data_IF_872570731183
#
_entry.id   IF_872570731183
#
_cell.length_a   1.000
_cell.length_b   1.000
_cell.length_c   1.000
_cell.angle_alpha   90.00
_cell.angle_beta   90.00
_cell.angle_gamma   90.00
#
_symmetry.space_group_name_H-M   'P 1'
#
loop_
_entity.id
_entity.type
_entity.pdbx_description
1 polymer ?
#
# COMPACT_ATOMS: atom_id res chain seq x y z
N UNK A 1 -57.70 -22.60 -25.73
CA UNK A 1 -57.76 -23.52 -26.90
C UNK A 1 -56.86 -23.01 -27.65
N UNK A 2 -56.34 -23.43 -28.71
CA UNK A 2 -55.46 -23.23 -29.82
C UNK A 2 -54.69 -22.16 -30.22
N UNK A 3 -53.68 -22.00 -30.86
CA UNK A 3 -52.29 -22.66 -31.92
C UNK A 3 -51.43 -21.70 -31.82
N UNK A 4 -50.39 -22.12 -31.63
CA UNK A 4 -49.08 -22.85 -32.00
C UNK A 4 -48.55 -21.71 -33.21
N UNK A 5 -47.68 -20.97 -33.38
CA UNK A 5 -46.90 -21.08 -34.84
C UNK A 5 -45.41 -21.05 -34.38
N UNK A 6 -44.64 -21.79 -34.43
CA UNK A 6 -43.34 -22.16 -34.38
C UNK A 6 -42.67 -21.48 -36.12
N UNK A 7 -41.12 -20.89 -35.94
CA UNK A 7 -41.04 -20.61 -37.41
C UNK A 7 -39.51 -21.15 -37.48
N UNK A 8 -38.97 -22.27 -37.88
CA UNK A 8 -37.68 -22.93 -37.58
C UNK A 8 -37.21 -22.32 -39.14
N UNK A 9 -36.09 -22.05 -39.37
CA UNK A 9 -35.34 -21.83 -40.55
C UNK A 9 -33.81 -22.81 -40.35
N UNK A 10 -34.29 -23.88 -41.08
CA UNK A 10 -32.59 -24.56 -41.35
C UNK A 10 -32.25 -24.77 -42.51
N UNK A 11 -30.84 -23.69 -42.36
CA UNK A 11 -30.53 -24.24 -43.76
C UNK A 11 -29.05 -24.95 -43.87
N UNK A 12 -29.12 -26.13 -44.03
CA UNK A 12 -27.75 -27.01 -44.36
C UNK A 12 -27.62 -26.83 -46.11
N UNK A 13 -26.50 -26.39 -46.40
CA UNK A 13 -25.81 -26.67 -47.69
C UNK A 13 -24.45 -27.45 -47.19
N UNK A 14 -24.51 -28.66 -47.85
CA UNK A 14 -23.38 -29.79 -47.91
C UNK A 14 -23.17 -29.74 -49.57
N UNK A 15 -21.50 -29.48 -49.90
CA UNK A 15 -21.12 -30.25 -50.92
C UNK A 15 -19.05 -30.18 -50.78
N UNK A 16 -19.01 -31.09 -50.75
CA UNK A 16 -17.19 -31.58 -50.94
C UNK A 16 -16.51 -30.49 -52.31
N UNK A 17 -15.50 -30.68 -52.50
CA UNK A 17 -14.40 -30.70 -52.83
C UNK A 17 -12.99 -30.24 -52.75
N UNK A 18 -11.58 -31.08 -52.48
CA UNK A 18 -10.50 -31.23 -52.05
C UNK A 18 -9.40 -30.02 -53.10
N UNK A 19 -8.33 -29.40 -52.05
CA UNK A 19 -7.14 -29.26 -52.56
C UNK A 19 -6.44 -28.63 -52.05
N UNK A 20 -4.82 -29.43 -51.41
CA UNK A 20 -4.27 -29.23 -50.68
C UNK A 20 -2.98 -27.76 -50.82
N UNK A 21 -2.64 -27.45 -50.27
CA UNK A 21 -1.68 -26.09 -50.09
C UNK A 21 -1.24 -25.49 -48.88
N UNK A 22 -0.31 -26.16 -48.71
CA UNK A 22 0.94 -25.72 -47.76
C UNK A 22 1.10 -24.58 -46.95
N UNK A 23 0.70 -25.59 -45.35
CA UNK A 23 0.91 -24.32 -44.40
C UNK A 23 2.16 -24.33 -44.15
N UNK A 24 2.60 -22.92 -44.26
CA UNK A 24 4.03 -22.28 -43.62
C UNK A 24 3.69 -22.38 -42.14
N UNK A 25 4.28 -23.42 -41.45
CA UNK A 25 4.41 -23.48 -40.45
C UNK A 25 6.14 -21.88 -39.89
N UNK A 26 5.26 -20.74 -39.55
CA UNK A 26 6.16 -19.61 -38.97
C UNK A 26 5.75 -19.91 -37.46
N UNK A 27 7.20 -20.76 -36.70
CA UNK A 27 6.72 -20.70 -35.43
C UNK A 27 6.66 -19.33 -34.69
N UNK A 28 5.20 -19.12 -34.34
CA UNK A 28 6.06 -17.45 -33.64
C UNK A 28 6.70 -18.38 -31.90
N UNK A 29 8.30 -17.63 -31.96
CA UNK A 29 8.45 -17.83 -30.22
C UNK A 29 7.76 -16.72 -29.48
N UNK A 30 7.29 -17.71 -28.89
CA UNK A 30 6.74 -17.01 -27.70
C UNK A 30 7.89 -16.42 -26.92
N UNK A 31 7.90 -15.13 -26.66
CA UNK A 31 8.76 -14.37 -25.89
C UNK A 31 8.52 -15.24 -24.32
N UNK A 32 9.50 -15.14 -23.66
CA UNK A 32 9.43 -15.99 -22.14
C UNK A 32 8.98 -15.01 -21.35
N UNK A 33 7.51 -15.66 -20.59
CA UNK A 33 6.98 -15.67 -19.71
C UNK A 33 7.89 -14.87 -18.01
N UNK A 34 7.79 -13.44 -18.16
CA UNK A 34 8.51 -12.94 -17.04
C UNK A 34 7.88 -13.38 -15.70
N UNK A 35 7.78 -14.53 -15.28
CA UNK A 35 7.37 -14.90 -14.23
C UNK A 35 7.38 -13.58 -12.96
N UNK A 36 6.18 -13.09 -12.46
CA UNK A 36 6.13 -12.29 -11.22
C UNK A 36 6.94 -12.91 -10.01
N UNK A 37 8.15 -12.15 -9.59
CA UNK A 37 8.54 -12.61 -8.03
C UNK A 37 7.40 -13.10 -7.55
N UNK A 38 7.71 -14.24 -6.79
CA UNK A 38 6.91 -14.66 -5.86
C UNK A 38 6.79 -13.67 -4.71
N UNK A 39 5.44 -13.03 -4.28
CA UNK A 39 5.40 -12.46 -2.86
C UNK A 39 5.71 -13.18 -1.95
N UNK A 40 7.23 -12.49 -1.21
CA UNK A 40 7.73 -13.66 -0.15
C UNK A 40 6.51 -14.07 0.75
N UNK A 41 6.99 -15.32 0.71
CA UNK A 41 5.94 -16.58 1.43
C UNK A 41 6.59 -16.11 2.86
N UNK A 42 5.77 -15.30 3.73
CA UNK A 42 5.79 -14.72 5.02
C UNK A 42 5.58 -16.06 6.32
N UNK A 43 6.91 -16.43 6.11
CA UNK A 43 7.24 -17.16 7.24
C UNK A 43 6.31 -16.49 8.94
N UNK A 44 5.92 -17.20 9.59
CA UNK A 44 5.09 -16.12 10.30
C UNK A 44 6.42 -16.14 11.10
N UNK A 45 6.58 -13.94 11.12
CA UNK A 45 7.62 -14.02 12.24
C UNK A 45 7.50 -13.88 13.71
N UNK A 46 8.94 -14.73 13.84
CA UNK A 46 9.41 -15.17 15.28
C UNK A 46 8.81 -13.93 16.13
N UNK A 47 7.89 -14.52 17.09
CA UNK A 47 8.12 -13.45 18.19
C UNK A 47 8.59 -12.59 18.62
N UNK A 48 8.24 -11.31 18.98
CA UNK A 48 9.55 -10.73 19.47
C UNK A 48 9.53 -10.88 20.91
N UNK A 49 11.51 -11.02 21.36
CA UNK A 49 11.20 -11.82 22.64
C UNK A 49 11.33 -10.05 23.49
N UNK A 50 11.12 -9.95 24.51
CA UNK A 50 10.82 -9.14 25.70
C UNK A 50 12.57 -8.60 26.06
N UNK A 51 13.03 -7.46 25.21
CA UNK A 51 14.18 -6.94 25.66
C UNK A 51 14.49 -6.60 26.73
N UNK A 52 13.44 -6.54 27.89
CA UNK A 52 13.83 -5.26 29.40
C UNK A 52 12.36 -6.39 30.29
N UNK A 53 13.02 -6.63 31.63
CA UNK A 53 12.30 -6.94 32.80
C UNK A 53 10.35 -6.28 32.64
N UNK A 54 10.24 -4.92 32.25
CA UNK A 54 9.45 -4.21 32.40
C UNK A 54 8.28 -4.84 31.60
N UNK A 55 8.87 -4.76 30.00
CA UNK A 55 8.35 -5.25 29.18
C UNK A 55 7.59 -6.77 29.00
N UNK A 56 8.44 -7.40 29.54
CA UNK A 56 8.15 -9.14 29.65
C UNK A 56 7.22 -8.94 30.64
N UNK A 57 7.39 -8.21 31.83
CA UNK A 57 6.24 -8.30 33.05
C UNK A 57 4.38 -7.93 32.25
N UNK A 58 4.50 -6.67 31.25
CA UNK A 58 3.29 -6.55 30.29
C UNK A 58 2.99 -7.34 29.50
N UNK A 59 3.87 -7.85 28.91
CA UNK A 59 3.52 -9.06 28.03
C UNK A 59 2.92 -10.29 28.47
N UNK A 60 3.13 -10.98 30.13
CA UNK A 60 2.68 -11.68 31.08
C UNK A 60 1.40 -11.25 31.04
N UNK A 61 1.03 -10.06 31.84
CA UNK A 61 0.06 -9.26 31.83
C UNK A 61 -0.96 -9.18 30.95
N UNK A 62 -0.86 -9.21 29.77
CA UNK A 62 -1.92 -9.23 28.87
C UNK A 62 -2.06 -10.51 28.16
N UNK A 63 -1.20 -11.63 28.34
CA UNK A 63 -1.43 -12.85 27.80
C UNK A 63 -1.96 -13.81 28.86
N UNK A 64 -1.99 -13.18 30.76
CA UNK A 64 -2.79 -13.37 31.54
C UNK A 64 -4.65 -13.32 31.20
N UNK A 65 -4.58 -11.80 31.22
CA UNK A 65 -5.71 -11.35 31.06
C UNK A 65 -6.81 -11.92 29.46
N UNK A 66 -6.23 -11.82 28.56
CA UNK A 66 -6.46 -12.48 27.16
C UNK A 66 -6.39 -14.15 26.89
N UNK A 67 -5.98 -14.63 27.99
CA UNK A 67 -5.94 -16.37 28.70
C UNK A 67 -4.97 -16.71 27.21
N UNK A 68 -4.39 -15.81 26.43
CA UNK A 68 -3.77 -16.27 24.77
C UNK A 68 -2.32 -15.95 24.82
N UNK A 69 -1.05 -16.60 24.12
CA UNK A 69 -0.15 -16.13 24.04
C UNK A 69 -0.34 -14.62 22.65
N UNK A 70 0.50 -14.22 22.74
CA UNK A 70 0.54 -12.68 21.94
C UNK A 70 1.29 -12.96 20.43
N UNK A 71 0.76 -12.70 19.48
CA UNK A 71 1.77 -13.07 18.21
C UNK A 71 2.49 -12.16 17.93
N UNK A 72 2.15 -10.93 18.35
CA UNK A 72 3.01 -9.97 18.11
C UNK A 72 2.39 -8.81 19.08
N UNK A 73 3.78 -7.79 19.46
CA UNK A 73 3.51 -6.46 20.63
C UNK A 73 3.91 -5.73 20.36
N UNK A 74 4.33 -4.38 20.63
CA UNK A 74 5.20 -3.37 20.88
C UNK A 74 4.76 -2.74 22.40
N UNK A 75 6.18 -2.11 23.05
CA UNK A 75 6.00 -1.75 24.05
C UNK A 75 6.29 0.14 23.90
N UNK A 76 5.62 0.40 24.62
CA UNK A 76 5.99 2.52 24.15
C UNK A 76 5.69 3.17 24.94
N UNK A 77 6.03 4.18 25.45
CA UNK A 77 5.43 5.03 26.29
C UNK A 77 4.47 6.25 25.41
N UNK A 78 3.32 5.83 25.58
CA UNK A 78 1.94 6.57 24.28
C UNK A 78 1.67 7.72 25.18
N UNK A 79 1.81 7.91 26.37
CA UNK A 79 1.19 9.19 26.92
C UNK A 79 2.23 10.28 27.53
N UNK A 80 3.50 9.50 27.31
CA UNK A 80 4.62 11.01 27.82
C UNK A 80 5.09 10.72 29.13
N UNK A 81 4.34 9.61 29.75
CA UNK A 81 4.63 9.80 31.12
C UNK A 81 5.64 9.08 31.83
N UNK A 82 6.43 8.88 31.16
CA UNK A 82 7.48 8.26 31.28
C UNK A 82 7.79 6.64 31.58
N UNK A 83 6.64 5.73 31.39
CA UNK A 83 6.16 4.37 32.09
C UNK A 83 5.39 4.29 30.24
N UNK A 84 6.01 2.81 30.16
CA UNK A 84 5.78 2.46 28.77
C UNK A 84 4.53 1.37 29.08
N UNK A 85 3.43 1.77 28.20
CA UNK A 85 2.31 0.48 27.69
C UNK A 85 2.69 -0.24 26.96
N UNK A 86 1.57 -1.80 26.33
CA UNK A 86 1.64 -2.29 25.42
C UNK A 86 0.38 -2.44 25.05
N UNK A 87 0.85 -2.58 23.67
CA UNK A 87 -0.29 -3.18 22.54
C UNK A 87 -0.57 -4.75 22.23
N UNK A 88 -0.63 -5.21 22.17
CA UNK A 88 -0.68 -7.30 22.15
C UNK A 88 -1.66 -7.40 21.01
N UNK A 89 -1.10 -8.53 20.09
CA UNK A 89 -1.92 -8.79 18.99
C UNK A 89 -1.94 -10.51 19.47
N UNK A 90 -3.79 -10.95 19.67
CA UNK A 90 -3.93 -12.40 19.49
C UNK A 90 -4.75 -13.19 18.45
N UNK A 91 -5.22 -14.16 18.53
CA UNK A 91 -6.10 -14.70 17.08
C UNK A 91 -7.43 -15.38 18.71
N UNK A 92 -8.22 -14.80 18.28
CA UNK A 92 -9.95 -14.97 19.18
C UNK A 92 -9.61 -16.81 18.33
N UNK A 93 -9.45 -17.97 19.57
CA UNK A 93 -10.14 -19.00 18.72
C UNK A 93 -11.09 -19.63 18.28
N UNK A 94 -12.47 -18.66 18.87
CA UNK A 94 -13.74 -18.48 19.00
C UNK A 94 -14.37 -17.82 17.29
N UNK A 95 -13.33 -17.21 17.29
CA UNK A 95 -13.91 -16.19 16.13
C UNK A 95 -12.87 -16.36 14.33
N UNK A 96 -12.02 -16.52 14.94
CA UNK A 96 -10.66 -16.84 14.12
C UNK A 96 -9.79 -14.93 14.03
N UNK A 97 -10.71 -13.92 14.19
CA UNK A 97 -10.30 -13.10 14.36
C UNK A 97 -9.07 -12.41 15.34
N UNK A 98 -8.02 -11.69 14.21
CA UNK A 98 -7.47 -10.74 15.26
C UNK A 98 -8.05 -9.85 16.26
N UNK A 99 -7.53 -9.66 17.40
CA UNK A 99 -7.75 -9.06 18.26
C UNK A 99 -6.70 -7.98 18.88
N UNK A 100 -6.59 -6.76 19.35
CA UNK A 100 -5.94 -5.96 19.30
C UNK A 100 -5.89 -5.76 20.72
N UNK A 101 -4.92 -5.70 21.88
CA UNK A 101 -5.05 -5.95 23.23
C UNK A 101 -4.45 -4.75 23.71
N UNK A 102 -4.76 -3.88 24.24
CA UNK A 102 -4.04 -3.00 25.74
C UNK A 102 -3.58 -3.23 26.81
N UNK A 103 -2.00 -2.88 27.36
CA UNK A 103 -2.15 -2.92 29.07
C UNK A 103 -1.20 -2.24 29.32
N UNK A 104 -2.22 -1.79 30.25
CA UNK A 104 -1.56 0.17 31.34
C UNK A 104 -0.14 -0.61 31.42
N UNK A 105 0.39 0.99 31.93
CA UNK A 105 2.42 0.42 32.52
C UNK A 105 2.33 0.13 33.13
N UNK A 106 1.35 -0.04 34.59
CA UNK A 106 1.54 -0.22 35.73
C UNK A 106 0.95 -2.40 35.48
N UNK A 107 0.19 -2.42 34.58
CA UNK A 107 -0.25 -4.16 34.11
C UNK A 107 -1.52 -4.31 35.17
N UNK A 108 -1.66 -3.22 35.54
CA UNK A 108 -3.40 -3.00 36.50
C UNK A 108 -4.56 -3.43 35.19
N UNK A 109 -4.32 -3.05 34.61
CA UNK A 109 -5.94 -3.28 33.39
C UNK A 109 -5.27 -3.35 32.02
N UNK A 110 -5.85 -4.93 31.60
CA UNK A 110 -5.52 -5.34 30.18
C UNK A 110 -6.48 -5.38 29.88
N UNK A 111 -7.05 -4.92 28.45
CA UNK A 111 -8.84 -4.69 27.54
C UNK A 111 -8.43 -4.91 26.33
N UNK A 112 -9.44 -5.67 25.59
CA UNK A 112 -9.65 -5.65 23.93
C UNK A 112 -9.55 -3.96 23.64
N UNK A 113 -9.12 -3.27 22.43
CA UNK A 113 -9.17 -2.13 22.04
C UNK A 113 -9.70 -2.48 20.93
N UNK A 114 -9.24 -3.72 19.83
CA UNK A 114 -9.81 -3.17 18.75
C UNK A 114 -9.93 -5.00 17.95
N UNK A 115 -11.22 -5.48 17.34
CA UNK A 115 -10.96 -6.25 16.45
C UNK A 115 -11.19 -6.62 15.31
N UNK A 116 -10.28 -7.09 14.60
CA UNK A 116 -10.40 -7.24 13.05
C UNK A 116 -11.25 -8.22 12.40
N UNK A 117 -11.76 -8.16 11.10
CA UNK A 117 -12.79 -9.05 10.52
C UNK A 117 -12.40 -9.96 10.83
N UNK A 118 -13.13 -11.02 10.63
CA UNK A 118 -12.67 -12.73 9.99
C UNK A 118 -11.57 -12.42 9.17
N UNK A 119 -11.99 -11.72 7.99
CA UNK A 119 -11.12 -12.20 6.62
C UNK A 119 -9.96 -11.62 6.87
N UNK A 120 -9.66 -10.86 7.96
CA UNK A 120 -8.51 -9.91 7.93
C UNK A 120 -7.23 -10.44 9.00
N UNK A 121 -6.82 -12.24 8.11
CA UNK A 121 -6.09 -12.67 9.29
C UNK A 121 -4.67 -12.80 9.18
N UNK A 122 -4.13 -11.21 9.14
CA UNK A 122 -2.71 -10.52 9.76
C UNK A 122 -3.08 -9.42 10.41
N UNK A 123 -2.46 -9.09 11.19
CA UNK A 123 -2.21 -8.56 12.23
C UNK A 123 -0.81 -7.59 12.74
N UNK A 124 -1.12 -6.44 12.23
CA UNK A 124 0.67 -5.75 12.22
C UNK A 124 0.54 -4.64 13.74
N UNK A 125 1.15 -4.14 14.06
CA UNK A 125 1.70 -3.07 15.06
C UNK A 125 2.79 -2.32 14.43
N UNK A 126 2.39 -0.86 14.55
CA UNK A 126 3.75 0.15 14.49
C UNK A 126 3.61 1.05 15.58
N UNK A 127 4.45 1.75 15.91
CA UNK A 127 4.34 3.63 16.49
C UNK A 127 4.86 4.13 15.61
N UNK A 128 3.88 5.19 15.69
CA UNK A 128 4.42 6.50 15.16
C UNK A 128 4.13 7.89 15.99
N UNK A 129 5.60 8.45 15.45
CA UNK A 129 5.57 9.84 16.12
C UNK A 129 5.31 10.84 15.63
N UNK A 130 4.10 11.72 15.86
CA UNK A 130 3.46 12.47 15.39
C UNK A 130 3.07 13.88 15.93
N UNK A 131 3.54 14.87 15.95
CA UNK A 131 3.55 16.05 16.56
C UNK A 131 4.24 16.30 18.15
N UNK A 132 5.07 15.11 18.21
CA UNK A 132 5.43 15.01 19.48
C UNK A 132 4.57 14.19 20.27
N UNK A 133 2.98 13.41 19.78
CA UNK A 133 2.92 11.90 20.75
C UNK A 133 3.53 11.30 20.18
N UNK A 134 3.29 9.52 20.76
CA UNK A 134 3.28 8.74 19.88
C UNK A 134 2.48 7.91 20.07
N UNK A 135 1.85 7.45 19.11
CA UNK A 135 0.43 6.25 18.40
C UNK A 135 1.17 5.41 17.72
N UNK A 136 -0.11 4.57 17.85
CA UNK A 136 -0.19 2.80 17.21
C UNK A 136 -0.97 2.86 15.93
N UNK A 137 -0.35 2.89 14.86
CA UNK A 137 -1.09 2.29 13.80
C UNK A 137 -1.25 0.49 13.72
N UNK A 138 -2.18 0.35 13.64
CA UNK A 138 -2.92 -0.92 13.84
C UNK A 138 -3.40 -1.46 12.32
N UNK A 139 -2.42 -2.33 11.88
CA UNK A 139 -2.34 -3.03 10.52
C UNK A 139 -3.23 -4.04 10.12
N UNK A 140 -4.28 -4.04 9.20
CA UNK A 140 -5.31 -5.61 9.44
C UNK A 140 -5.16 -5.61 7.66
N UNK A 141 -4.79 -7.19 7.67
CA UNK A 141 -4.72 -7.07 6.04
C UNK A 141 -5.21 -8.48 5.71
N UNK A 142 -5.50 -9.28 4.67
CA UNK A 142 -5.34 -10.42 3.91
C UNK A 142 -3.98 -10.98 3.84
N UNK A 143 -3.31 -12.02 4.32
CA UNK A 143 -2.05 -12.66 4.46
C UNK A 143 -1.33 -13.13 2.54
N UNK A 144 -2.61 -13.81 2.21
CA UNK A 144 -2.37 -13.87 0.77
C UNK A 144 -3.64 -13.38 -0.21
N UNK A 145 -4.01 -12.34 -0.31
CA UNK A 145 -4.64 -10.97 -0.23
C UNK A 145 -4.31 -9.56 -1.05
N UNK A 146 -5.30 -8.81 -1.30
CA UNK A 146 -4.94 -7.02 -1.57
C UNK A 146 -5.27 -6.61 -0.39
N UNK A 147 -6.49 -6.74 0.16
CA UNK A 147 -7.67 -5.89 1.23
C UNK A 147 -6.28 -5.46 2.31
N UNK A 148 -6.35 -4.74 2.70
CA UNK A 148 -5.97 -4.46 4.23
C UNK A 148 -6.66 -2.78 4.32
N UNK A 149 -6.60 -2.97 5.76
CA UNK A 149 -7.08 -1.58 6.45
C UNK A 149 -6.43 -1.36 7.31
N UNK A 150 -6.04 -0.01 7.95
CA UNK A 150 -5.05 0.83 9.55
C UNK A 150 -6.84 1.08 9.92
N UNK A 151 -6.53 1.15 11.55
CA UNK A 151 -6.68 1.60 12.49
C UNK A 151 -5.45 2.96 13.13
N UNK A 152 -5.45 4.52 13.16
CA UNK A 152 -4.33 4.53 13.77
C UNK A 152 -5.09 5.04 15.60
N UNK A 153 -4.54 4.31 16.75
CA UNK A 153 -4.93 4.52 18.06
C UNK A 153 -3.62 5.29 19.08
N UNK A 154 -4.40 6.73 19.76
CA UNK A 154 -3.97 7.01 21.15
C UNK A 154 -4.06 6.76 22.32
N UNK A 155 -3.10 6.56 23.68
CA UNK A 155 -3.68 6.96 24.83
C UNK A 155 -3.80 8.67 25.23
N UNK A 156 -4.80 9.04 25.96
CA UNK A 156 -4.95 10.00 26.30
C UNK A 156 -5.85 9.94 27.63
N UNK A 157 -5.26 10.80 28.51
CA UNK A 157 -5.88 10.58 29.89
C UNK A 157 -6.55 9.62 30.50
N UNK A 158 -5.09 8.07 30.33
CA UNK A 158 -5.67 6.93 30.61
C UNK A 158 -6.25 5.91 29.44
N UNK A 159 -6.84 6.49 28.79
CA UNK A 159 -7.93 5.75 27.91
C UNK A 159 -7.61 6.15 26.42
N UNK A 160 -7.43 4.55 25.55
CA UNK A 160 -7.27 4.23 24.30
C UNK A 160 -8.08 5.28 23.20
N UNK A 161 -7.62 5.62 22.71
CA UNK A 161 -8.71 6.75 21.88
C UNK A 161 -8.20 5.93 20.13
N UNK A 162 -9.51 6.31 18.91
CA UNK A 162 -9.28 6.13 17.93
C UNK A 162 -9.08 7.62 17.00
N UNK A 163 -8.38 7.87 16.83
CA UNK A 163 -7.78 8.97 15.93
C UNK A 163 -7.91 8.26 14.32
N UNK A 164 -7.71 7.72 13.81
CA UNK A 164 -8.64 7.12 12.20
C UNK A 164 -9.03 5.54 12.46
N UNK A 165 -10.24 5.33 12.34
CA UNK A 165 -10.90 4.05 12.24
C UNK A 165 -11.30 3.68 10.90
N UNK A 166 -10.44 2.21 10.71
CA UNK A 166 -11.01 1.03 9.64
C UNK A 166 -10.83 1.60 8.39
N UNK A 167 -9.62 2.61 7.99
CA UNK A 167 -9.62 3.64 7.06
C UNK A 167 -8.41 2.15 6.03
N UNK A 168 -8.61 2.53 4.34
CA UNK A 168 -8.06 1.80 3.48
C UNK A 168 -7.00 1.86 3.72
N UNK A 169 -6.07 0.49 3.62
CA UNK A 169 -4.46 0.48 3.39
C UNK A 169 -3.39 0.34 4.37
N UNK A 170 -2.38 0.72 4.43
CA UNK A 170 -1.20 0.00 5.52
C UNK A 170 -0.50 1.47 5.88
N UNK A 171 -0.29 1.96 7.01
CA UNK A 171 0.46 2.60 7.65
C UNK A 171 1.32 2.22 8.13
N UNK A 172 2.94 2.84 7.32
CA UNK A 172 4.24 2.59 8.33
C UNK A 172 4.78 4.09 8.22
N UNK A 173 5.58 4.56 9.28
CA UNK A 173 6.54 5.14 9.49
C UNK A 173 8.16 5.23 8.84
N UNK A 174 8.69 6.04 8.39
CA UNK A 174 10.07 5.82 7.63
C UNK A 174 10.92 6.09 8.90
N UNK A 175 12.33 5.67 8.39
CA UNK A 175 13.13 6.55 8.93
C UNK A 175 13.44 7.64 9.58
N UNK A 176 13.28 8.84 8.46
CA UNK A 176 13.30 10.15 7.96
C UNK A 176 12.06 10.71 8.83
N UNK A 177 10.92 9.92 9.02
CA UNK A 177 9.73 10.09 10.26
C UNK A 177 8.59 11.04 9.37
N UNK A 178 8.23 10.59 7.91
CA UNK A 178 7.46 10.49 7.36
C UNK A 178 6.19 9.25 7.50
N UNK A 179 5.34 9.67 7.62
CA UNK A 179 4.35 8.54 8.50
C UNK A 179 3.47 8.18 6.33
N UNK A 180 3.75 7.19 5.99
CA UNK A 180 3.33 6.74 4.84
C UNK A 180 2.13 6.08 5.03
N UNK A 181 1.63 6.25 3.81
CA UNK A 181 -0.01 5.16 3.71
C UNK A 181 0.18 4.83 2.42
N UNK A 182 0.51 3.34 2.49
CA UNK A 182 0.02 2.67 1.26
C UNK A 182 -1.50 2.39 1.03
N UNK A 183 -1.70 2.49 -0.05
CA UNK A 183 -2.93 2.46 -1.07
C UNK A 183 -2.77 1.50 -1.95
N UNK A 184 -4.02 0.43 -1.67
CA UNK A 184 -3.98 -0.24 -2.62
C UNK A 184 -4.93 0.01 -4.15
N UNK A 185 -4.52 -0.50 -5.26
CA UNK A 185 -5.00 -0.08 -6.63
C UNK A 185 -5.05 -1.11 -7.81
N UNK A 186 -5.68 -0.72 -8.71
CA UNK A 186 -5.28 -1.54 -10.16
C UNK A 186 -5.17 -0.92 -11.25
N UNK A 187 -3.61 -0.57 -10.61
CA UNK A 187 -3.61 0.68 -11.89
C UNK A 187 -2.27 0.69 -12.72
N UNK A 188 -1.31 -0.02 -12.35
CA UNK A 188 0.35 -0.56 -12.98
C UNK A 188 0.44 -0.43 -14.73
N UNK A 189 -0.80 -0.80 -14.99
CA UNK A 189 -0.63 -0.75 -16.41
C UNK A 189 -2.62 -0.84 -17.01
N UNK A 190 -2.12 -0.41 -18.31
CA UNK A 190 -3.45 -0.49 -19.28
C UNK A 190 -3.03 -0.79 -20.67
N UNK A 191 -3.97 -1.48 -21.07
CA UNK A 191 -3.93 -2.39 -22.18
C UNK A 191 -4.79 -1.99 -22.93
N UNK A 192 -4.51 -1.30 -24.59
CA UNK A 192 -5.08 -0.74 -25.08
C UNK A 192 -6.07 -1.66 -26.21
N UNK A 193 -5.30 -2.80 -26.55
CA UNK A 193 -6.14 -3.74 -27.55
C UNK A 193 -8.26 -4.34 -26.76
N UNK A 194 -7.64 -4.27 -25.30
CA UNK A 194 -8.96 -4.83 -24.54
C UNK A 194 -9.49 -3.86 -23.44
N UNK A 195 -8.92 -2.47 -23.72
CA UNK A 195 -9.76 -1.41 -22.45
C UNK A 195 -9.63 -1.28 -21.64
N UNK A 196 -8.70 -2.02 -21.00
CA UNK A 196 -8.29 -2.34 -19.59
C UNK A 196 -7.17 -2.23 -18.74
N UNK A 197 -7.54 -1.71 -17.28
CA UNK A 197 -6.76 -1.65 -16.17
C UNK A 197 -6.30 -2.59 -15.92
N UNK A 198 -4.62 -3.13 -15.68
CA UNK A 198 -4.42 -4.49 -15.47
C UNK A 198 -2.96 -3.74 -14.11
N UNK A 199 -2.79 -4.87 -13.38
CA UNK A 199 -2.07 -4.81 -12.46
C UNK A 199 -2.27 -4.30 -11.25
N UNK A 200 -1.94 -5.35 -10.10
CA UNK A 200 -2.07 -5.01 -8.77
C UNK A 200 -1.09 -3.68 -8.42
N UNK A 201 -1.53 -2.57 -8.06
CA UNK A 201 0.10 -2.02 -7.28
C UNK A 201 -0.65 -1.51 -6.26
N UNK A 202 0.51 -1.06 -4.89
CA UNK A 202 0.55 -0.50 -3.64
C UNK A 202 1.41 0.62 -3.98
N UNK A 203 0.68 1.66 -3.43
CA UNK A 203 1.37 3.26 -3.99
C UNK A 203 0.86 3.99 -2.41
N UNK A 204 2.95 4.86 -2.42
CA UNK A 204 2.67 5.45 -1.36
C UNK A 204 2.07 7.16 -1.61
N UNK A 205 1.26 7.19 -0.39
CA UNK A 205 1.11 8.23 0.15
C UNK A 205 1.43 8.86 1.45
N UNK A 206 1.05 10.46 1.73
CA UNK A 206 1.99 10.50 3.53
C UNK A 206 0.84 11.17 3.88
N UNK A 207 0.58 10.96 5.36
CA UNK A 207 -0.73 11.18 6.02
C UNK A 207 0.52 11.96 7.33
N UNK A 208 -0.69 13.24 8.15
CA UNK A 208 0.34 13.62 9.09
C UNK A 208 -1.17 13.71 10.51
N UNK A 209 -0.62 14.31 11.62
CA UNK A 209 -1.19 14.60 12.64
C UNK A 209 -1.87 15.86 12.58
N UNK A 210 -3.24 16.03 12.89
CA UNK A 210 -3.39 17.48 12.71
C UNK A 210 -4.33 17.45 14.38
N UNK A 211 -4.06 17.70 15.53
CA UNK A 211 -5.03 18.07 16.40
C UNK A 211 -5.23 16.98 17.28
N UNK A 212 -6.44 16.21 16.26
CA UNK A 212 -7.58 15.41 16.77
C UNK A 212 -7.26 14.13 15.63
N UNK A 213 -7.09 13.76 14.58
CA UNK A 213 -6.82 13.01 13.25
C UNK A 213 -5.90 13.20 12.33
N UNK A 214 -5.69 11.96 11.63
CA UNK A 214 -4.94 12.29 10.55
C UNK A 214 -5.67 12.91 9.04
N UNK A 215 -4.45 13.72 8.22
CA UNK A 215 -4.73 13.96 7.08
C UNK A 215 -3.81 13.66 6.46
N UNK A 216 -4.49 13.50 5.03
CA UNK A 216 -3.29 13.43 3.97
C UNK A 216 -2.65 14.55 3.34
N UNK A 217 -1.59 14.26 3.38
CA UNK A 217 -0.83 15.40 2.61
C UNK A 217 -1.18 15.88 0.98
N UNK A 218 -2.23 16.63 0.54
CA UNK A 218 -2.29 16.52 -0.97
C UNK A 218 -1.18 16.99 -1.80
N UNK A 219 -1.33 16.20 -2.89
CA UNK A 219 -0.31 16.92 -4.04
C UNK A 219 -0.76 18.22 -5.21
N UNK A 220 0.06 19.07 -5.29
CA UNK A 220 -0.51 19.87 -6.18
C UNK A 220 0.72 19.57 -7.62
N UNK A 221 -0.62 19.29 -8.67
CA UNK A 221 0.67 18.92 -9.72
C UNK A 221 1.33 20.46 -10.32
N UNK A 222 2.49 19.98 -10.78
CA UNK A 222 3.35 21.06 -11.26
C UNK A 222 3.37 20.72 -13.28
N UNK A 223 3.18 21.61 -13.83
CA UNK A 223 3.77 21.89 -15.27
C UNK A 223 5.49 21.83 -14.94
N UNK A 224 5.73 21.21 -16.16
CA UNK A 224 7.08 21.34 -16.76
C UNK A 224 8.08 22.22 -16.19
N UNK A 225 7.45 23.50 -16.73
CA UNK A 225 8.31 24.59 -16.77
C UNK A 225 8.23 25.22 -14.75
N UNK A 226 7.42 24.67 -14.05
CA UNK A 226 7.47 24.56 -12.32
C UNK A 226 8.68 23.73 -12.23
N UNK A 227 8.26 22.63 -12.72
CA UNK A 227 9.77 21.53 -11.91
C UNK A 227 10.71 21.97 -12.49
N UNK A 228 10.94 22.17 -13.59
CA UNK A 228 12.18 22.64 -14.56
C UNK A 228 13.07 24.03 -13.27
N UNK A 229 12.17 24.76 -12.43
CA UNK A 229 12.89 25.34 -11.96
C UNK A 229 13.53 25.29 -10.59
N UNK A 230 13.81 24.10 -9.93
CA UNK A 230 14.22 23.25 -9.11
C UNK A 230 15.52 23.09 -9.75
N UNK A 231 16.69 23.34 -8.62
CA UNK A 231 17.79 23.10 -8.51
C UNK A 231 17.94 21.22 -8.72
N UNK A 232 18.73 20.57 -9.69
CA UNK A 232 19.27 19.40 -9.46
C UNK A 232 18.15 18.48 -10.50
N UNK A 233 16.56 19.48 -10.97
CA UNK A 233 15.67 18.80 -11.67
C UNK A 233 16.60 17.91 -12.78
N UNK A 234 16.76 18.87 -13.71
CA UNK A 234 17.13 18.28 -15.23
C UNK A 234 18.42 16.75 -14.53
N UNK A 235 19.16 17.13 -13.27
CA UNK A 235 19.81 15.62 -12.93
C UNK A 235 19.04 14.60 -13.17
N UNK A 236 17.89 14.76 -11.96
CA UNK A 236 16.35 13.79 -11.96
C UNK A 236 16.21 13.31 -13.01
N UNK A 237 15.28 14.11 -13.59
CA UNK A 237 15.14 13.25 -15.25
C UNK A 237 16.17 12.73 -15.94
N UNK A 238 17.84 13.20 -15.98
CA UNK A 238 18.79 12.44 -16.45
C UNK A 238 18.86 11.36 -16.01
N UNK A 239 18.59 10.88 -14.64
CA UNK A 239 18.78 10.19 -13.75
C UNK A 239 17.71 9.11 -13.99
N UNK A 240 15.94 9.15 -14.06
CA UNK A 240 15.35 8.69 -14.63
C UNK A 240 15.26 8.02 -16.02
N UNK A 241 15.79 8.87 -16.93
CA UNK A 241 15.64 8.50 -18.19
C UNK A 241 17.29 7.21 -18.44
N UNK A 242 18.11 7.54 -17.69
CA UNK A 242 19.02 6.68 -17.68
C UNK A 242 18.58 4.99 -17.18
N UNK A 243 17.76 5.59 -15.94
CA UNK A 243 17.41 3.91 -15.30
C UNK A 243 16.09 3.24 -16.35
N UNK A 244 15.43 4.04 -16.99
CA UNK A 244 14.15 3.41 -17.44
C UNK A 244 15.22 2.85 -19.36
N UNK A 245 16.30 3.40 -19.48
CA UNK A 245 16.77 3.47 -21.19
C UNK A 245 16.62 1.89 -21.24
N UNK A 246 16.29 0.76 -20.77
CA UNK A 246 16.22 -0.89 -21.21
C UNK A 246 14.72 -1.15 -21.71
N UNK A 247 13.79 -0.22 -21.01
CA UNK A 247 12.45 -0.75 -21.86
C UNK A 247 11.90 -0.65 -23.35
N UNK A 248 11.17 -1.39 -23.64
CA UNK A 248 10.45 -1.49 -24.64
C UNK A 248 9.45 -0.38 -24.90
N UNK A 249 10.30 0.79 -25.06
CA UNK A 249 8.63 2.07 -25.11
C UNK A 249 8.83 2.98 -25.75
N UNK A 250 8.33 3.56 -26.99
CA UNK A 250 8.23 4.13 -28.14
C UNK A 250 8.64 5.68 -27.47
N UNK A 251 7.75 6.36 -26.46
CA UNK A 251 7.55 7.57 -25.86
C UNK A 251 7.37 7.28 -23.91
N UNK A 252 7.95 8.36 -23.12
CA UNK A 252 7.50 8.32 -21.58
C UNK A 252 6.93 9.65 -21.38
N UNK A 253 5.91 10.01 -20.91
CA UNK A 253 5.11 11.11 -20.46
C UNK A 253 5.43 11.25 -18.82
N UNK A 254 5.78 12.59 -18.95
CA UNK A 254 5.81 13.24 -17.23
C UNK A 254 5.19 13.67 -16.34
N UNK A 255 4.34 13.33 -15.23
CA UNK A 255 3.68 13.97 -14.41
C UNK A 255 4.05 14.45 -13.10
N UNK A 256 3.94 15.49 -12.42
CA UNK A 256 4.67 15.94 -11.11
C UNK A 256 3.91 16.38 -10.13
N UNK A 257 3.70 15.64 -9.30
CA UNK A 257 3.04 15.73 -7.60
C UNK A 257 3.90 15.81 -6.15
N UNK A 258 4.23 17.45 -6.44
CA UNK A 258 4.69 18.15 -4.61
C UNK A 258 3.56 18.08 -3.82
N UNK A 259 4.10 17.24 -2.71
CA UNK A 259 3.64 17.65 -1.50
C UNK A 259 3.89 18.70 -0.60
N UNK A 260 3.44 18.88 0.43
CA UNK A 260 3.47 20.51 1.26
C UNK A 260 4.62 19.78 2.59
N UNK A 261 4.55 18.69 2.53
CA UNK A 261 5.92 18.11 3.32
C UNK A 261 7.17 18.01 2.75
N UNK A 262 6.90 18.48 1.16
CA UNK A 262 8.64 18.60 0.26
C UNK A 262 8.75 17.28 -0.14
N UNK A 263 7.80 16.42 -0.34
CA UNK A 263 7.83 15.11 -1.25
C UNK A 263 7.32 15.14 -2.83
N UNK A 264 8.17 15.09 -3.50
CA UNK A 264 8.14 15.43 -4.69
C UNK A 264 8.28 14.06 -5.71
N UNK A 265 6.72 13.51 -5.88
CA UNK A 265 6.54 12.37 -6.71
C UNK A 265 6.42 12.33 -8.41
N UNK A 266 7.50 11.95 -9.43
CA UNK A 266 7.82 11.94 -10.67
C UNK A 266 7.08 11.06 -11.13
N UNK A 267 5.93 10.76 -11.98
CA UNK A 267 5.37 10.07 -12.69
C UNK A 267 5.44 9.89 -14.11
N UNK A 268 5.95 8.91 -14.31
CA UNK A 268 6.65 8.24 -15.57
C UNK A 268 5.73 6.89 -16.34
N UNK A 269 4.89 7.47 -17.30
CA UNK A 269 4.51 6.67 -17.98
C UNK A 269 4.79 6.48 -19.47
N UNK A 270 5.21 5.19 -19.13
CA UNK A 270 5.82 4.48 -20.78
C UNK A 270 4.73 4.06 -21.36
N UNK A 271 4.67 4.57 -22.37
CA UNK A 271 3.68 3.95 -24.05
C UNK A 271 4.78 3.69 -25.01
N UNK A 272 4.41 2.16 -25.60
CA UNK A 272 4.51 1.01 -26.84
C UNK A 272 3.70 1.60 -28.13
N UNK A 273 4.11 1.24 -28.75
CA UNK A 273 3.89 1.00 -30.40
C UNK A 273 2.04 0.80 -30.69
N UNK A 274 1.79 -0.06 -29.49
CA UNK A 274 0.52 -0.53 -29.78
C UNK A 274 -0.68 0.28 -28.36
N UNK A 275 0.27 1.02 -28.05
CA UNK A 275 -1.04 2.27 -26.90
C UNK A 275 -0.84 1.61 -25.75
N UNK A 276 -0.38 0.41 -25.21
CA UNK A 276 -0.16 0.09 -23.56
C UNK A 276 0.75 1.39 -23.31
N UNK A 277 -0.21 1.18 -22.22
CA UNK A 277 1.22 1.71 -20.85
C UNK A 277 1.38 1.17 -19.13
N UNK A 278 2.73 1.50 -19.61
CA UNK A 278 3.41 0.99 -17.88
C UNK A 278 3.24 2.31 -16.97
N UNK A 279 2.97 2.20 -16.06
CA UNK A 279 2.48 3.27 -15.14
C UNK A 279 3.57 3.12 -14.09
N UNK A 280 3.94 4.18 -13.55
CA UNK A 280 5.49 4.00 -11.96
C UNK A 280 5.40 5.43 -12.22
N UNK A 281 6.25 5.80 -10.87
CA UNK A 281 7.13 6.80 -10.53
C UNK A 281 8.14 6.93 -9.65
N UNK A 282 8.67 7.42 -9.46
CA UNK A 282 9.94 7.60 -8.69
C UNK A 282 9.53 9.16 -7.49
N UNK A 283 10.39 8.79 -6.14
CA UNK A 283 10.48 9.58 -5.06
C UNK A 283 11.12 10.14 -4.75
N UNK A 284 11.55 12.11 -5.02
CA UNK A 284 12.51 12.68 -4.38
C UNK A 284 12.09 13.57 -3.33
N UNK A 285 13.21 14.61 -2.86
CA UNK A 285 12.83 15.24 -1.65
C UNK A 285 13.02 16.60 -2.33
N UNK A 286 11.98 17.44 -2.05
CA UNK A 286 12.14 19.05 -2.39
C UNK A 286 12.68 19.96 -0.76
N UNK A 287 13.48 20.44 -0.72
CA UNK A 287 13.98 21.42 0.03
C UNK A 287 14.90 22.84 -0.05
N UNK A 288 14.20 23.87 0.32
CA UNK A 288 15.40 24.62 -0.19
C UNK A 288 14.96 25.26 -1.93
N UNK A 289 14.44 25.03 -2.69
CA UNK A 289 14.97 24.49 -3.85
C UNK A 289 15.44 23.48 -4.45
N UNK A 290 16.02 22.64 -3.91
CA UNK A 290 16.70 21.91 -4.22
C UNK A 290 16.05 19.97 -4.45
N UNK A 291 16.09 19.73 -5.05
CA UNK A 291 15.87 18.00 -5.35
C UNK A 291 17.07 17.23 -4.87
N UNK A 292 16.45 16.28 -3.68
CA UNK A 292 17.41 14.76 -3.04
C UNK A 292 16.95 14.29 -3.90
N UNK A 293 17.92 13.03 -4.23
CA UNK A 293 16.95 12.27 -4.69
C UNK A 293 18.47 11.00 -4.64
N UNK A 294 19.68 11.18 -4.48
CA UNK A 294 20.96 10.05 -4.25
C UNK A 294 20.91 9.39 -3.56
N UNK A 295 21.43 8.00 -3.81
CA UNK A 295 21.36 7.08 -4.79
C UNK A 295 19.57 7.79 -5.34
N UNK A 296 19.38 7.44 -7.06
CA UNK A 296 18.10 7.42 -7.06
C UNK A 296 16.99 6.16 -6.72
N UNK A 297 15.98 6.16 -6.07
CA UNK A 297 15.30 4.87 -5.41
C UNK A 297 14.82 4.54 -6.80
N UNK A 298 13.92 3.05 -6.05
CA UNK A 298 13.71 2.61 -7.25
C UNK A 298 12.24 3.06 -7.88
N UNK A 299 12.04 2.37 -9.27
CA UNK A 299 10.62 3.00 -9.71
C UNK A 299 9.46 2.04 -9.26
N UNK A 300 8.45 2.70 -8.65
CA UNK A 300 7.16 2.35 -7.83
C UNK A 300 6.23 1.85 -8.79
N UNK A 301 5.43 0.77 -9.18
CA UNK A 301 4.34 0.89 -9.78
C UNK A 301 3.25 1.57 -9.45
N UNK A 302 2.39 1.79 -10.55
CA UNK A 302 0.45 2.73 -10.45
C UNK A 302 0.88 4.22 -10.95
N UNK A 303 -0.06 4.55 -10.83
CA UNK A 303 -0.79 5.96 -11.05
C UNK A 303 -0.48 6.95 -9.81
N UNK A 304 0.07 8.03 -9.76
CA UNK A 304 0.02 8.99 -8.88
C UNK A 304 -1.22 10.25 -9.22
N UNK A 305 -1.58 10.41 -7.79
CA UNK A 305 -2.66 11.55 -8.06
C UNK A 305 -2.39 12.68 -7.03
N UNK A 306 -3.34 13.71 -6.73
CA UNK A 306 -3.74 14.74 -5.76
C UNK A 306 -4.07 14.64 -4.87
N UNK A 307 -4.42 12.98 -4.45
CA UNK A 307 -5.23 12.29 -3.34
C UNK A 307 -5.23 10.84 -3.81
N UNK A 308 -4.68 10.15 -2.79
CA UNK A 308 -4.78 8.68 -2.97
C UNK A 308 -5.77 8.22 -1.92
N UNK A 309 -5.95 8.71 -0.85
CA UNK A 309 -6.53 8.08 0.52
C UNK A 309 -7.90 8.55 0.69
N UNK A 310 -8.73 8.14 1.15
CA UNK A 310 -10.09 8.52 1.88
C UNK A 310 -10.17 9.45 3.21
N UNK A 311 -8.97 9.64 3.66
CA UNK A 311 -9.01 10.80 4.35
C UNK A 311 -8.86 12.37 4.41
N UNK A 312 -9.13 13.08 4.92
CA UNK A 312 -8.99 14.57 4.91
C UNK A 312 -7.69 15.11 4.18
N UNK A 313 -7.80 15.85 3.12
CA UNK A 313 -7.32 16.03 2.58
C UNK A 313 -6.94 17.66 2.53
N UNK A 314 -5.39 18.01 2.66
CA UNK A 314 -4.92 19.41 2.88
C UNK A 314 -3.69 19.36 2.03
N UNK A 315 -3.85 20.93 1.08
CA UNK A 315 -3.34 20.74 -0.05
C UNK A 315 -2.26 22.50 0.33
#
# INVERSE_FOLDING_TARGET
MKRLLALTCSFAFLLAGCAAGHAVSSSAQSAPAVSPAPAPTSSPLPRPTPDDPGEARLLAAVEEASGREMLNYLCADLDGDGTKELFGVCCASDSQSNEVWYCSGDAAECSVVCRAEPELDVCTLEVLNADGENHVAVNRHVGMGTTAFFSILALRDGEVVCLADNQPGNVRMTDAGDIVLYVESYDGAYQAADDLMLLHTVKGTYIFFYGETYKEYGATELTEEEFSRFKNAGDLKAAIEHDLRFDDYDWLEYRYFLRSNGILQVQCDLHDDAGNISFGYYTAHWKDDELEFSPLGDREPGQMAANLSALDVVY
#
